data_IF_487293042079
#
_entry.id   IF_487293042079
#
_cell.length_a   1.000
_cell.length_b   1.000
_cell.length_c   1.000
_cell.angle_alpha   90.00
_cell.angle_beta   90.00
_cell.angle_gamma   90.00
#
_symmetry.space_group_name_H-M   'P 1'
#
loop_
_entity.id
_entity.type
_entity.pdbx_description
1 polymer ?
#
# COMPACT_ATOMS: atom_id res chain seq x y z
N UNK A 1 -3.01 15.38 -14.22
CA UNK A 1 -2.59 14.39 -15.06
C UNK A 1 -3.03 13.80 -16.11
N UNK A 2 -2.96 14.65 -17.24
CA UNK A 2 -3.75 13.86 -18.59
C UNK A 2 -2.35 12.94 -19.07
N UNK A 3 -3.06 11.66 -18.32
CA UNK A 3 -2.20 10.76 -19.27
C UNK A 3 -3.17 9.52 -20.34
N UNK A 4 -2.46 9.06 -21.34
CA UNK A 4 -3.43 8.62 -22.45
C UNK A 4 -3.30 7.40 -21.57
N UNK A 5 -4.37 6.56 -21.48
CA UNK A 5 -4.34 5.02 -21.03
C UNK A 5 -4.92 4.09 -21.62
N UNK A 6 -4.76 3.27 -21.78
CA UNK A 6 -5.89 2.15 -22.90
C UNK A 6 -7.31 2.01 -22.63
N UNK A 7 -7.67 2.03 -21.37
CA UNK A 7 -9.28 2.07 -21.15
C UNK A 7 -9.64 3.79 -21.86
N UNK A 8 -8.80 4.90 -22.35
CA UNK A 8 -9.47 5.83 -22.85
C UNK A 8 -10.55 5.27 -24.07
N UNK A 9 -9.58 4.82 -24.67
CA UNK A 9 -10.65 4.33 -26.29
C UNK A 9 -11.93 3.53 -25.96
N UNK A 10 -11.91 2.61 -25.31
CA UNK A 10 -12.82 1.46 -24.62
C UNK A 10 -13.84 1.90 -23.84
N UNK A 11 -13.58 2.58 -22.57
CA UNK A 11 -14.58 3.57 -21.51
C UNK A 11 -13.81 4.62 -20.58
N UNK A 12 -14.42 5.82 -22.12
CA UNK A 12 -13.79 6.99 -21.68
C UNK A 12 -14.17 7.73 -20.31
N UNK A 13 -15.36 7.06 -19.84
CA UNK A 13 -16.24 7.53 -18.50
C UNK A 13 -16.17 6.54 -17.17
N UNK A 14 -15.31 5.76 -17.74
CA UNK A 14 -14.35 4.54 -16.41
C UNK A 14 -13.40 5.12 -16.02
N UNK A 15 -12.17 5.22 -17.37
CA UNK A 15 -11.19 5.89 -17.42
C UNK A 15 -11.10 7.30 -16.70
N UNK A 16 -11.62 8.10 -16.71
CA UNK A 16 -11.88 9.27 -16.05
C UNK A 16 -12.14 9.12 -14.74
N UNK A 17 -12.91 8.84 -14.11
CA UNK A 17 -13.50 8.03 -12.68
C UNK A 17 -12.23 7.48 -12.16
N UNK A 18 -11.61 6.29 -12.72
CA UNK A 18 -10.34 6.09 -12.64
C UNK A 18 -9.26 6.99 -11.80
N UNK A 19 -8.96 7.61 -12.74
CA UNK A 19 -7.61 8.56 -12.53
C UNK A 19 -8.13 9.92 -11.32
N UNK A 20 -9.09 9.98 -11.49
CA UNK A 20 -10.35 10.55 -10.27
C UNK A 20 -9.65 10.12 -8.85
N UNK A 21 -10.04 8.73 -8.85
CA UNK A 21 -9.67 7.70 -7.42
C UNK A 21 -8.40 8.18 -7.13
N UNK A 22 -7.32 7.56 -8.30
CA UNK A 22 -6.12 7.59 -7.68
C UNK A 22 -5.45 8.33 -7.62
N UNK A 23 -6.26 9.46 -8.31
CA UNK A 23 -5.62 11.22 -7.32
C UNK A 23 -6.00 11.49 -5.87
N UNK A 24 -7.12 11.16 -5.77
CA UNK A 24 -8.09 11.33 -4.58
C UNK A 24 -7.51 10.30 -3.38
N UNK A 25 -6.63 9.03 -3.74
CA UNK A 25 -5.74 8.42 -2.95
C UNK A 25 -4.35 8.61 -2.81
N UNK A 26 -3.52 9.39 -3.94
CA UNK A 26 -2.68 10.13 -3.92
C UNK A 26 -2.41 11.12 -2.55
N UNK A 27 -3.70 12.15 -3.15
CA UNK A 27 -3.40 13.46 -2.31
C UNK A 27 -3.75 12.91 -0.83
N UNK A 28 -4.70 12.25 -0.31
CA UNK A 28 -5.23 11.71 0.84
C UNK A 28 -3.76 11.02 1.83
N UNK A 29 -3.44 10.20 0.77
CA UNK A 29 -1.79 9.46 1.41
C UNK A 29 -1.31 10.21 2.37
N UNK A 30 -0.74 11.73 1.89
CA UNK A 30 0.49 12.37 2.71
C UNK A 30 -0.37 12.77 3.79
N UNK A 31 -1.32 13.11 4.78
CA UNK A 31 -1.74 12.87 5.22
C UNK A 31 -1.67 11.82 6.22
N UNK A 32 -2.30 10.30 5.92
CA UNK A 32 -1.88 9.21 6.48
C UNK A 32 -0.59 8.79 6.84
N UNK A 33 0.56 9.50 5.90
CA UNK A 33 1.76 8.98 6.19
C UNK A 33 2.38 9.86 7.39
N UNK A 34 1.65 11.08 7.34
CA UNK A 34 2.35 12.19 8.06
C UNK A 34 1.96 11.09 9.88
N UNK A 35 0.52 11.21 9.79
CA UNK A 35 -0.36 10.80 10.80
C UNK A 35 0.18 9.61 11.55
N UNK A 36 0.66 8.34 10.47
CA UNK A 36 1.17 7.41 10.89
C UNK A 36 2.53 7.60 11.57
N UNK A 37 3.50 8.36 10.90
CA UNK A 37 4.94 8.64 11.36
C UNK A 37 4.58 9.63 12.85
N UNK A 38 3.60 9.97 13.06
CA UNK A 38 3.63 10.49 14.51
C UNK A 38 3.36 9.43 15.45
N UNK A 39 1.84 8.90 14.91
CA UNK A 39 1.98 7.92 16.09
C UNK A 39 3.32 7.14 15.96
N UNK A 40 4.09 6.65 15.34
CA UNK A 40 5.44 5.67 15.42
C UNK A 40 6.40 6.71 16.16
N UNK A 41 6.36 8.18 16.27
CA UNK A 41 7.37 8.94 16.81
C UNK A 41 6.93 9.03 18.48
N UNK A 42 5.45 8.42 18.80
CA UNK A 42 5.58 8.26 20.19
C UNK A 42 6.00 7.14 20.80
N UNK A 43 6.80 6.11 20.41
CA UNK A 43 7.37 4.92 20.75
C UNK A 43 9.24 5.33 21.24
N UNK A 44 9.40 6.85 20.54
CA UNK A 44 10.97 7.01 20.66
C UNK A 44 11.63 6.99 19.68
N UNK A 45 12.84 7.48 19.55
CA UNK A 45 13.65 7.89 18.28
C UNK A 45 13.87 6.83 17.65
N UNK A 46 13.22 6.92 16.23
CA UNK A 46 13.09 6.18 15.12
C UNK A 46 12.43 4.74 14.76
N UNK A 47 11.08 4.97 16.08
CA UNK A 47 10.30 3.73 16.36
C UNK A 47 11.46 2.75 16.94
N UNK A 48 11.45 3.20 18.62
CA UNK A 48 11.86 1.79 18.93
C UNK A 48 11.81 0.67 19.21
N UNK A 49 11.69 -0.53 18.41
CA UNK A 49 11.28 -1.66 19.06
C UNK A 49 11.03 -2.21 20.45
N UNK A 50 11.94 -2.22 21.12
CA UNK A 50 11.55 -2.52 22.63
C UNK A 50 10.70 -1.96 23.34
N UNK A 51 10.44 -0.42 23.23
CA UNK A 51 8.92 0.59 23.97
C UNK A 51 7.81 -0.03 23.04
N UNK A 52 8.02 -0.20 22.06
CA UNK A 52 6.85 -0.94 20.86
C UNK A 52 6.30 -1.96 21.64
N UNK A 53 6.58 -2.79 22.06
CA UNK A 53 6.76 -4.25 22.33
C UNK A 53 6.33 -3.90 24.03
N UNK A 54 6.91 -3.37 24.54
CA UNK A 54 6.43 -3.12 26.20
C UNK A 54 5.05 -2.45 26.06
N UNK A 55 4.51 -1.42 25.21
CA UNK A 55 3.13 -0.87 25.11
C UNK A 55 2.10 -1.88 24.38
N UNK A 56 2.73 -2.54 23.42
CA UNK A 56 2.00 -3.54 22.26
C UNK A 56 0.97 -4.67 24.17
N UNK A 57 2.21 -5.12 25.25
CA UNK A 57 1.87 -6.11 25.78
C UNK A 57 1.19 -5.07 27.18
N UNK A 58 1.27 -4.15 26.70
CA UNK A 58 1.03 -2.98 28.66
C UNK A 58 -0.96 -3.00 28.16
N UNK A 59 -1.71 -3.75 29.85
CA UNK A 59 -3.10 -3.24 29.87
C UNK A 59 -3.61 -1.83 30.15
N UNK A 60 -2.74 -0.83 29.59
CA UNK A 60 -3.10 0.34 30.08
C UNK A 60 -3.41 0.80 28.67
N UNK A 61 -4.90 1.33 28.84
CA UNK A 61 -5.91 2.00 27.74
C UNK A 61 -5.44 3.23 27.00
N UNK A 62 -4.05 3.92 27.59
CA UNK A 62 -3.25 4.71 26.55
C UNK A 62 -2.50 4.20 25.76
N UNK A 63 -1.54 2.78 26.39
CA UNK A 63 -0.37 2.31 25.74
C UNK A 63 -1.13 1.67 24.56
N UNK A 64 -2.19 0.66 24.37
CA UNK A 64 -2.74 0.57 23.50
C UNK A 64 -3.63 1.27 22.48
N UNK A 65 -4.08 2.30 22.85
CA UNK A 65 -4.62 3.06 21.82
C UNK A 65 -3.75 3.73 21.02
N UNK A 66 -2.17 3.84 21.27
CA UNK A 66 -1.24 4.37 21.01
C UNK A 66 -0.35 3.23 19.50
N UNK A 67 -0.62 2.36 19.84
CA UNK A 67 -0.43 0.81 19.29
C UNK A 67 -1.29 0.56 18.17
N UNK A 68 -2.82 0.84 18.43
CA UNK A 68 -4.14 0.45 17.46
C UNK A 68 -3.45 1.41 16.28
N UNK A 69 -3.11 2.86 16.85
CA UNK A 69 -3.04 3.87 15.85
C UNK A 69 -1.67 3.64 14.74
N UNK A 70 -0.14 3.01 15.05
CA UNK A 70 -0.05 2.39 14.67
C UNK A 70 -0.16 1.63 13.45
N UNK A 71 -1.33 0.45 13.93
CA UNK A 71 -1.63 -0.47 13.03
C UNK A 71 -2.54 -0.53 12.00
N UNK A 72 -3.56 0.70 12.43
CA UNK A 72 -4.70 1.16 11.79
C UNK A 72 -3.60 1.74 10.33
N UNK A 73 -2.77 2.93 10.74
CA UNK A 73 -1.82 3.33 9.87
C UNK A 73 -1.33 2.96 8.63
N UNK A 74 -0.73 1.68 9.30
CA UNK A 74 0.13 0.69 8.72
C UNK A 74 -0.92 0.17 7.61
N UNK A 75 -2.31 -0.39 8.15
CA UNK A 75 -2.93 -1.22 7.37
C UNK A 75 -3.75 -0.10 6.15
N UNK A 76 -3.77 1.16 6.58
CA UNK A 76 -4.55 2.12 5.77
C UNK A 76 -3.72 2.18 4.69
N UNK A 77 -2.28 2.48 5.11
CA UNK A 77 -1.43 2.76 3.61
C UNK A 77 -0.85 1.27 2.60
N UNK A 78 -1.10 0.38 3.67
CA UNK A 78 -1.60 -1.07 2.36
C UNK A 78 -2.52 -1.27 1.50
N UNK A 79 -3.63 -0.59 2.15
CA UNK A 79 -5.08 -0.74 1.49
C UNK A 79 -4.89 0.65 0.20
N UNK A 80 -4.44 1.85 0.40
CA UNK A 80 -3.83 3.00 -0.97
C UNK A 80 -3.22 1.98 -1.44
N UNK A 81 -1.94 1.70 -1.50
CA UNK A 81 -1.13 1.13 -2.76
C UNK A 81 -1.93 -0.28 -3.27
N UNK A 82 -2.92 -1.24 -2.20
CA UNK A 82 -3.30 -2.01 -3.56
C UNK A 82 -4.42 -1.67 -4.13
N UNK A 83 -5.36 -0.61 -3.85
CA UNK A 83 -6.38 0.49 -4.45
C UNK A 83 -5.75 0.98 -5.66
N UNK A 84 -4.97 1.63 -5.59
CA UNK A 84 -4.15 2.22 -6.49
C UNK A 84 -3.86 1.81 -7.75
N UNK A 85 -3.26 0.52 -7.08
CA UNK A 85 -2.38 -0.59 -7.83
C UNK A 85 -3.50 -0.94 -8.76
N UNK A 86 -4.41 -1.52 -7.95
CA UNK A 86 -6.23 -1.91 -9.15
C UNK A 86 -6.41 -1.07 -9.99
N UNK A 87 -6.37 0.16 -9.20
CA UNK A 87 -7.06 1.02 -10.45
C UNK A 87 -6.17 1.37 -11.79
N UNK A 88 -4.88 1.30 -11.44
CA UNK A 88 -3.94 1.01 -12.14
C UNK A 88 -3.87 0.09 -13.62
N UNK A 89 -4.07 -0.96 -12.79
CA UNK A 89 -4.10 -2.61 -13.46
C UNK A 89 -5.61 -2.22 -14.82
N UNK A 90 -6.55 -1.81 -13.87
CA UNK A 90 -7.61 -1.22 -14.78
C UNK A 90 -7.74 -0.53 -16.22
N UNK A 91 -7.14 0.66 -15.86
CA UNK A 91 -6.54 2.04 -16.50
C UNK A 91 -6.02 0.67 -17.39
N UNK A 92 -4.81 -0.07 -17.47
CA UNK A 92 -4.19 -0.52 -18.33
C UNK A 92 -4.23 -1.79 -19.11
N UNK A 93 -6.02 -2.27 -18.98
CA UNK A 93 -6.53 -3.18 -18.82
C UNK A 93 -5.89 -4.07 -19.18
N UNK A 94 -5.05 -4.31 -17.47
CA UNK A 94 -4.51 -5.54 -17.46
C UNK A 94 -5.16 -6.68 -16.07
N UNK A 95 -6.52 -5.68 -15.82
CA UNK A 95 -7.61 -6.40 -14.77
C UNK A 95 -8.90 -6.27 -15.50
N UNK A 96 -9.52 -6.78 -15.35
CA UNK A 96 -11.21 -6.43 -15.56
C UNK A 96 -11.75 -6.18 -14.34
N UNK A 97 -12.63 -5.05 -14.75
CA UNK A 97 -13.32 -4.54 -13.41
C UNK A 97 -14.59 -5.54 -12.56
N UNK A 98 -14.80 -6.83 -13.14
CA UNK A 98 -15.26 -7.73 -12.89
C UNK A 98 -15.11 -8.48 -11.82
N UNK A 99 -13.45 -8.48 -12.49
CA UNK A 99 -12.13 -9.50 -11.11
C UNK A 99 -12.25 -8.88 -9.81
N UNK A 100 -12.41 -10.15 -8.62
CA UNK A 100 -12.05 -9.54 -7.49
C UNK A 100 -10.72 -8.77 -7.25
N UNK A 101 -10.97 -8.27 -5.92
CA UNK A 101 -9.91 -7.57 -5.09
C UNK A 101 -9.20 -8.96 -4.82
N UNK A 102 -7.71 -8.54 -5.05
CA UNK A 102 -6.56 -9.51 -4.81
C UNK A 102 -5.08 -8.72 -4.58
N UNK A 103 -4.95 -7.92 -4.20
CA UNK A 103 -3.85 -7.29 -3.74
C UNK A 103 -2.35 -7.87 -4.76
N UNK A 104 -2.14 -9.23 -3.70
CA UNK A 104 -1.66 -10.10 -3.96
C UNK A 104 -0.93 -10.69 -5.50
N UNK A 105 -2.44 -10.59 -6.26
CA UNK A 105 -2.70 -10.85 -7.89
C UNK A 105 -2.14 -9.48 -8.40
N UNK A 106 -2.82 -8.59 -7.67
CA UNK A 106 -2.27 -7.11 -8.87
C UNK A 106 -1.04 -7.11 -8.12
N UNK A 107 -0.44 -6.75 -7.30
CA UNK A 107 1.41 -6.77 -6.96
C UNK A 107 2.13 -7.67 -8.29
N UNK A 108 1.54 -8.46 -8.46
CA UNK A 108 2.51 -9.62 -9.28
C UNK A 108 1.96 -9.74 -10.68
N UNK A 109 1.02 -8.81 -10.72
CA UNK A 109 0.61 -8.06 -12.41
C UNK A 109 1.78 -7.07 -12.70
N UNK A 110 1.82 -5.77 -11.28
CA UNK A 110 2.58 -5.01 -11.32
C UNK A 110 3.73 -4.70 -11.76
N UNK A 111 4.33 -6.06 -10.91
CA UNK A 111 5.93 -6.52 -10.78
C UNK A 111 6.08 -6.90 -12.43
N UNK A 112 5.01 -7.69 -13.22
CA UNK A 112 5.38 -8.17 -14.47
C UNK A 112 5.32 -7.22 -15.65
N UNK A 113 4.22 -5.93 -15.05
CA UNK A 113 4.41 -4.73 -16.05
C UNK A 113 5.57 -4.18 -15.78
N UNK A 114 6.35 -4.11 -15.24
CA UNK A 114 7.71 -3.30 -14.44
C UNK A 114 7.47 -2.41 -13.96
N UNK A 115 6.61 -2.19 -12.95
CA UNK A 115 6.21 -1.42 -12.17
C UNK A 115 7.13 -1.27 -10.42
N UNK A 116 6.92 -2.70 -10.45
CA UNK A 116 7.58 -3.03 -9.35
C UNK A 116 9.18 -3.52 -9.63
N UNK A 117 10.19 -3.59 -8.74
CA UNK A 117 11.37 -4.26 -9.16
C UNK A 117 11.22 -5.05 -8.15
N UNK A 118 12.26 -6.88 -8.28
CA UNK A 118 12.10 -7.46 -7.89
C UNK A 118 11.88 -7.04 -5.67
N UNK A 119 12.79 -6.06 -5.47
CA UNK A 119 13.14 -5.75 -4.03
C UNK A 119 11.84 -4.83 -3.57
N UNK A 120 10.83 -4.45 -4.07
CA UNK A 120 9.25 -3.74 -3.86
C UNK A 120 8.82 -5.06 -3.93
N UNK A 121 8.67 -5.59 -4.68
CA UNK A 121 7.52 -7.14 -4.47
C UNK A 121 7.58 -7.62 -3.47
N UNK A 122 8.90 -8.34 -3.21
CA UNK A 122 9.44 -8.83 -2.05
C UNK A 122 9.26 -8.14 -0.46
N UNK A 123 9.07 -6.94 -0.52
CA UNK A 123 8.82 -5.92 0.36
C UNK A 123 7.42 -5.95 0.79
N UNK A 124 6.73 -6.05 -0.03
CA UNK A 124 5.13 -5.44 -0.41
C UNK A 124 4.40 -7.07 -0.01
N UNK A 125 4.96 -8.13 -0.37
CA UNK A 125 4.46 -9.38 0.08
C UNK A 125 4.74 -9.34 1.51
N UNK A 126 6.09 -9.09 2.05
CA UNK A 126 6.41 -9.30 3.35
C UNK A 126 5.13 -8.68 4.04
N UNK A 127 4.97 -7.24 4.19
CA UNK A 127 3.83 -6.11 4.69
C UNK A 127 2.38 -7.07 4.61
N UNK A 128 2.05 -7.52 3.06
CA UNK A 128 0.93 -8.37 3.39
C UNK A 128 1.11 -9.61 4.17
N UNK A 129 1.96 -10.54 4.49
CA UNK A 129 2.63 -11.89 5.21
C UNK A 129 1.96 -11.36 6.68
N UNK A 130 2.73 -9.60 7.57
CA UNK A 130 2.62 -9.42 8.41
C UNK A 130 1.40 -9.28 9.12
N UNK A 131 1.03 -8.11 7.86
CA UNK A 131 -0.40 -8.14 8.32
C UNK A 131 -1.87 -9.31 8.21
N UNK A 132 -1.68 -10.03 7.49
CA UNK A 132 -2.11 -11.59 7.83
C UNK A 132 -1.91 -12.19 9.44
N UNK A 133 -0.25 -12.17 9.76
CA UNK A 133 -0.11 -12.72 11.21
C UNK A 133 -0.79 -11.56 12.11
N UNK A 134 -0.90 -10.31 12.02
CA UNK A 134 -1.88 -9.64 13.13
C UNK A 134 -3.09 -10.19 13.19
N UNK A 135 -3.50 -10.99 12.36
CA UNK A 135 -5.23 -11.42 12.29
C UNK A 135 -5.17 -12.74 12.86
N UNK A 136 -3.99 -13.50 13.43
CA UNK A 136 -4.12 -14.71 14.00
C UNK A 136 -2.35 -15.08 15.06
N UNK A 137 -3.34 -14.96 16.64
CA UNK A 137 -3.16 -14.41 17.53
C UNK A 137 -1.51 -15.12 18.12
N UNK A 138 -0.63 -14.26 18.23
CA UNK A 138 0.68 -14.90 19.28
C UNK A 138 1.37 -13.39 20.01
N UNK A 139 0.62 -12.86 20.82
CA UNK A 139 0.79 -11.44 21.52
C UNK A 139 2.05 -10.79 21.27
N UNK A 140 3.51 -11.46 21.21
CA UNK A 140 4.72 -10.97 21.70
C UNK A 140 5.60 -10.79 19.88
N UNK A 141 4.81 -12.00 19.26
CA UNK A 141 4.96 -12.24 17.40
C UNK A 141 4.35 -11.30 16.89
N UNK A 142 3.38 -10.60 17.45
CA UNK A 142 2.45 -9.72 16.76
C UNK A 142 2.67 -8.09 16.66
N UNK A 143 3.49 -8.06 17.63
CA UNK A 143 4.17 -6.78 18.24
C UNK A 143 5.18 -6.48 17.10
N UNK A 144 6.54 -7.64 17.16
CA UNK A 144 7.49 -7.63 16.32
C UNK A 144 6.70 -7.53 14.67
N UNK A 145 5.81 -8.33 14.30
CA UNK A 145 5.03 -7.80 12.86
C UNK A 145 4.57 -6.60 12.19
N UNK A 146 3.93 -5.93 13.55
CA UNK A 146 3.14 -4.52 13.48
C UNK A 146 4.18 -3.96 13.68
N UNK A 147 5.38 -3.42 14.25
CA UNK A 147 6.51 -3.02 14.02
C UNK A 147 7.42 -2.81 12.74
N UNK A 148 7.50 -4.27 12.00
CA UNK A 148 8.20 -4.37 10.98
C UNK A 148 6.66 -3.86 9.76
N UNK A 149 5.98 -3.89 9.92
CA UNK A 149 4.93 -3.53 9.05
C UNK A 149 4.67 -1.86 8.73
N UNK A 150 4.91 -1.22 9.77
CA UNK A 150 4.45 0.25 9.87
C UNK A 150 5.64 0.88 9.26
N UNK A 151 7.00 0.02 9.41
CA UNK A 151 8.45 0.63 8.96
C UNK A 151 8.19 0.35 7.36
N UNK A 152 7.64 -1.00 6.88
CA UNK A 152 7.75 -1.19 5.85
C UNK A 152 6.91 -0.40 4.78
N UNK A 153 5.72 -0.09 5.64
CA UNK A 153 4.36 0.53 4.95
C UNK A 153 4.99 1.95 4.39
N UNK A 154 5.71 3.24 5.88
CA UNK A 154 5.96 4.11 5.22
C UNK A 154 7.38 4.01 4.40
N UNK A 155 7.94 3.39 4.46
CA UNK A 155 9.29 3.42 3.47
C UNK A 155 8.87 3.02 1.84
N UNK A 156 7.89 1.88 1.50
CA UNK A 156 7.54 1.31 0.36
C UNK A 156 6.72 2.05 -0.21
N UNK A 157 5.26 3.27 0.43
CA UNK A 157 4.77 3.69 0.24
C UNK A 157 5.39 4.73 -1.16
N UNK A 158 6.01 5.69 -0.39
CA UNK A 158 6.80 6.59 -1.36
C UNK A 158 6.90 5.77 -2.69
N UNK A 159 8.54 5.02 -2.51
CA UNK A 159 8.76 4.03 -3.71
C UNK A 159 7.80 3.48 -4.86
N UNK A 160 6.62 2.97 -4.12
CA UNK A 160 5.45 2.61 -4.99
C UNK A 160 5.01 3.84 -5.92
N UNK A 161 4.72 4.96 -4.87
CA UNK A 161 3.89 5.78 -5.81
C UNK A 161 4.87 6.91 -7.05
N UNK A 162 5.95 6.49 -6.64
CA UNK A 162 7.16 7.19 -7.88
C UNK A 162 6.90 6.00 -8.65
N UNK A 163 7.19 4.40 -8.41
CA UNK A 163 7.55 3.71 -9.50
C UNK A 163 5.93 3.58 -10.56
N UNK A 164 4.88 4.06 -9.47
CA UNK A 164 4.05 3.78 -10.78
C UNK A 164 3.20 4.90 -11.09
N UNK A 165 3.86 6.34 -10.60
CA UNK A 165 3.48 7.56 -11.57
C UNK A 165 4.28 7.33 -12.72
N UNK A 166 5.23 7.05 -12.85
CA UNK A 166 6.50 7.04 -13.55
C UNK A 166 6.10 5.98 -14.85
N UNK A 167 5.59 4.70 -14.59
CA UNK A 167 4.76 4.03 -15.33
C UNK A 167 3.57 4.16 -16.23
N UNK A 168 2.56 5.39 -15.46
CA UNK A 168 1.49 5.75 -16.02
C UNK A 168 1.95 6.87 -16.79
N UNK A 169 3.05 7.92 -16.74
CA UNK A 169 3.38 8.96 -16.88
C UNK A 169 3.94 8.28 -18.60
N UNK A 170 4.48 7.29 -18.65
CA UNK A 170 5.29 6.38 -20.04
C UNK A 170 4.46 5.76 -20.96
N UNK A 171 3.10 5.94 -20.32
CA UNK A 171 1.74 5.06 -21.29
C UNK A 171 1.34 3.47 -20.70
N UNK A 172 1.41 3.90 -19.81
CA UNK A 172 1.31 1.92 -19.36
C UNK A 172 2.39 1.20 -20.07
N UNK A 173 3.79 0.66 -19.99
CA UNK A 173 4.48 0.08 -21.05
C UNK A 173 4.15 -1.26 -20.44
N UNK A 174 4.42 -2.59 -21.28
CA UNK A 174 3.81 -3.73 -21.01
C UNK A 174 2.60 -4.21 -20.51
N UNK A 175 1.60 -2.80 -20.74
CA UNK A 175 0.39 -3.17 -21.32
C UNK A 175 -0.11 -3.91 -22.50
N UNK A 176 1.04 -3.64 -23.66
CA UNK A 176 0.45 -4.01 -24.79
C UNK A 176 0.54 -5.74 -25.27
N UNK A 177 0.36 -6.23 -24.61
CA UNK A 177 0.52 -7.85 -25.43
C UNK A 177 -0.89 -8.39 -24.59
N UNK A 178 -1.55 -8.67 -26.06
CA UNK A 178 -2.96 -9.49 -26.07
C UNK A 178 -4.44 -8.72 -26.42
N UNK A 179 -4.52 -7.94 -27.50
CA UNK A 179 -6.08 -8.29 -28.29
C UNK A 179 -4.91 -9.29 -29.43
#
# INVERSE_FOLDING_TARGET
>A
MTVDAPLDEADPGRSRSLKLKIKERIDDSERHIAALQQAMSQFGQKFDLSRFVEAFSSSDPIELNKVKAVERGSEQLYNYMAEIGAFGLELATLRMTTEEANARRDFDTLARAGVLNKTQRVRLQRLRELRRNLVHEYPGVAAKDAHEAAILAVSEYRRFIRSFADWMRAGFPGSAQKL
#
